data_IF_585836521969
#
_entry.id   IF_585836521969
#
_cell.length_a   1.000
_cell.length_b   1.000
_cell.length_c   1.000
_cell.angle_alpha   90.00
_cell.angle_beta   90.00
_cell.angle_gamma   90.00
#
_symmetry.space_group_name_H-M   'P 1'
#
loop_
_entity.id
_entity.type
_entity.pdbx_description
1 polymer ?
#
# COMPACT_ATOMS: atom_id res chain seq x y z
N UNK A 1 14.62 -3.57 4.47
CA UNK A 1 13.83 -2.83 3.25
C UNK A 1 12.86 -3.04 3.68
N UNK A 2 11.66 -2.11 3.29
CA UNK A 2 10.38 -1.78 3.60
C UNK A 2 9.83 -1.46 2.15
N UNK A 3 9.03 -2.51 1.70
CA UNK A 3 8.52 -1.90 0.34
C UNK A 3 7.06 -1.70 0.86
N UNK A 4 6.86 0.22 0.35
CA UNK A 4 5.72 0.37 0.43
C UNK A 4 5.24 0.48 -0.99
N UNK A 5 3.93 -0.43 -0.89
CA UNK A 5 3.52 -0.54 -2.40
C UNK A 5 2.12 0.38 -2.10
N UNK A 6 1.97 1.31 -3.18
CA UNK A 6 1.26 2.34 -2.65
C UNK A 6 0.22 2.26 -4.51
N UNK A 7 -1.37 1.90 -3.95
CA UNK A 7 -1.83 2.28 -5.17
C UNK A 7 -2.71 3.47 -5.14
N UNK A 8 -1.98 4.90 -6.20
CA UNK A 8 -2.12 6.00 -6.26
C UNK A 8 -2.32 6.56 -7.80
N UNK A 9 -3.53 6.85 -8.77
CA UNK A 9 -3.07 6.78 -10.20
C UNK A 9 -1.67 7.73 -10.50
N UNK A 10 -1.09 7.58 -10.86
CA UNK A 10 0.68 8.32 -11.06
C UNK A 10 -0.21 9.18 -12.52
N UNK A 11 -0.41 10.38 -12.08
CA UNK A 11 -0.55 10.97 -13.08
C UNK A 11 1.13 11.64 -13.54
N UNK A 12 1.35 11.08 -15.09
CA UNK A 12 2.90 11.33 -15.59
C UNK A 12 3.94 10.98 -14.99
N UNK A 13 4.58 9.72 -14.28
CA UNK A 13 5.78 9.37 -13.73
C UNK A 13 6.09 10.47 -12.39
N UNK A 14 4.80 10.90 -11.97
CA UNK A 14 5.17 11.59 -10.23
C UNK A 14 4.88 11.21 -9.38
N UNK A 15 5.13 10.84 -8.38
CA UNK A 15 4.14 10.81 -6.73
C UNK A 15 3.66 11.98 -6.62
N UNK A 16 2.25 12.17 -7.29
CA UNK A 16 2.17 13.88 -7.48
C UNK A 16 1.49 13.94 -5.54
N UNK A 17 1.58 12.91 -4.50
CA UNK A 17 0.87 13.01 -3.32
C UNK A 17 2.31 13.67 -2.23
N UNK A 18 3.38 13.42 -3.15
CA UNK A 18 4.74 14.73 -2.90
C UNK A 18 4.91 16.16 -3.03
N UNK A 19 3.81 16.27 -4.02
CA UNK A 19 4.12 17.88 -4.47
C UNK A 19 3.00 18.55 -4.87
N UNK A 20 1.82 18.10 -4.14
CA UNK A 20 0.36 19.07 -4.16
C UNK A 20 0.00 18.52 -2.92
N UNK A 21 0.15 18.87 -2.26
CA UNK A 21 -0.70 18.88 -0.72
C UNK A 21 -1.38 19.89 -0.71
N UNK A 22 -2.59 19.58 -1.88
CA UNK A 22 -4.21 20.02 -1.35
C UNK A 22 -4.66 20.09 0.00
N UNK A 23 -4.59 20.98 0.77
CA UNK A 23 -4.29 21.39 2.26
C UNK A 23 -5.52 20.41 3.16
N UNK A 24 -5.97 19.53 2.40
CA UNK A 24 -6.96 18.33 2.98
C UNK A 24 -5.87 16.83 3.59
N UNK A 25 -4.59 16.88 2.69
CA UNK A 25 -3.61 16.00 3.30
C UNK A 25 -2.49 16.47 3.43
N UNK A 26 -2.00 18.06 3.46
CA UNK A 26 -1.12 18.51 3.85
C UNK A 26 -0.22 17.58 5.39
N UNK A 27 -1.13 17.50 6.11
CA UNK A 27 -0.67 16.95 7.57
C UNK A 27 -0.16 15.36 7.28
N UNK A 28 -0.73 14.66 5.93
CA UNK A 28 -0.17 13.70 5.94
C UNK A 28 0.70 13.08 5.31
N UNK A 29 0.57 14.00 4.14
CA UNK A 29 2.09 13.96 3.45
C UNK A 29 3.15 14.59 4.24
N UNK A 30 3.39 15.25 5.11
CA UNK A 30 4.30 15.73 5.83
C UNK A 30 4.40 14.73 6.78
N UNK A 31 3.63 13.75 7.48
CA UNK A 31 3.73 12.35 8.14
C UNK A 31 4.73 11.63 7.27
N UNK A 32 4.42 11.55 6.02
CA UNK A 32 5.02 10.13 5.18
C UNK A 32 6.34 11.03 4.46
N UNK A 33 6.79 12.20 4.58
CA UNK A 33 7.50 12.71 4.01
C UNK A 33 8.72 12.88 5.77
N UNK A 34 8.41 12.75 6.70
CA UNK A 34 8.97 12.26 8.06
C UNK A 34 9.08 10.79 8.52
N UNK A 35 8.28 10.23 7.90
CA UNK A 35 9.02 8.88 7.42
C UNK A 35 9.86 8.45 6.82
N UNK A 36 10.43 9.39 5.89
CA UNK A 36 11.25 9.22 4.62
C UNK A 36 12.47 9.27 5.39
N UNK A 37 12.41 10.63 6.07
CA UNK A 37 13.79 11.08 7.19
C UNK A 37 14.38 10.45 8.14
N UNK A 38 13.77 8.93 8.15
CA UNK A 38 14.22 7.89 9.33
C UNK A 38 15.44 7.18 8.60
N UNK A 39 16.34 6.79 9.61
CA UNK A 39 17.81 6.23 9.08
C UNK A 39 17.26 4.68 8.91
N UNK A 40 16.59 4.38 7.53
CA UNK A 40 15.81 3.30 7.02
C UNK A 40 16.25 3.27 5.64
N UNK A 41 16.20 2.11 4.69
CA UNK A 41 16.29 2.04 3.52
C UNK A 41 14.95 2.25 2.57
N UNK A 42 13.81 2.96 2.06
CA UNK A 42 12.56 2.40 1.38
C UNK A 42 12.69 3.12 -0.42
N UNK A 43 12.06 2.29 -0.77
CA UNK A 43 11.58 2.82 -2.09
C UNK A 43 10.44 2.49 -2.37
N UNK A 44 9.57 3.58 -3.32
CA UNK A 44 8.38 3.83 -3.93
C UNK A 44 8.35 3.22 -5.09
N UNK A 45 7.45 2.19 -5.27
CA UNK A 45 7.49 1.27 -6.63
C UNK A 45 5.68 1.40 -6.77
N UNK A 46 5.84 1.97 -7.89
CA UNK A 46 4.34 2.05 -8.66
C UNK A 46 4.18 0.62 -9.17
N UNK A 47 2.52 0.58 -8.74
CA UNK A 47 2.20 -0.85 -9.64
C UNK A 47 0.82 -1.08 -9.75
N UNK A 48 0.49 -2.25 -10.60
CA UNK A 48 -0.97 -2.10 -10.83
C UNK A 48 -1.76 -2.81 -9.88
N UNK A 49 -3.25 -1.98 -9.84
CA UNK A 49 -3.90 -2.55 -8.31
C UNK A 49 -3.85 -4.04 -8.32
N UNK A 50 -3.75 -4.69 -9.70
CA UNK A 50 -4.19 -6.48 -9.59
C UNK A 50 -2.55 -6.64 -9.09
N UNK A 51 -1.69 -6.31 -9.01
CA UNK A 51 -1.03 -6.30 -7.74
C UNK A 51 -0.52 -6.30 -6.51
N UNK A 52 -1.64 -5.77 -6.08
CA UNK A 52 -1.96 -5.14 -4.83
C UNK A 52 -3.08 -5.85 -4.20
N UNK A 53 -3.34 -6.73 -4.36
CA UNK A 53 -4.82 -7.30 -3.65
C UNK A 53 -4.49 -7.63 -2.98
N UNK A 54 -3.14 -8.24 -1.90
CA UNK A 54 -3.02 -8.52 -0.65
C UNK A 54 -3.36 -7.47 0.67
N UNK A 55 -2.38 -6.45 0.15
CA UNK A 55 -2.72 -4.95 0.46
C UNK A 55 -4.15 -4.62 0.46
N UNK A 56 -4.83 -4.24 -0.62
CA UNK A 56 -6.45 -4.23 -0.72
C UNK A 56 -7.28 -5.13 0.27
N UNK A 57 -7.24 -6.52 0.51
CA UNK A 57 -8.01 -7.31 1.34
C UNK A 57 -7.44 -6.99 2.76
N UNK A 58 -6.11 -6.70 3.31
CA UNK A 58 -6.08 -6.20 4.57
C UNK A 58 -6.17 -5.44 5.17
N UNK A 59 -6.11 -4.63 4.48
CA UNK A 59 -6.89 -3.15 4.69
C UNK A 59 -8.22 -3.58 4.94
N UNK A 60 -9.42 -3.92 4.23
CA UNK A 60 -10.70 -3.85 4.31
C UNK A 60 -10.48 -4.97 4.94
N UNK A 61 -9.89 -5.73 5.93
CA UNK A 61 -10.51 -6.54 6.83
C UNK A 61 -10.08 -5.79 8.46
N UNK A 62 -8.65 -5.37 8.03
CA UNK A 62 -8.63 -4.39 9.35
C UNK A 62 -8.54 -3.13 9.21
N UNK A 63 -9.76 -2.37 8.49
CA UNK A 63 -10.63 -1.20 8.91
C UNK A 63 -10.99 -0.97 9.94
N UNK A 64 -11.68 -2.00 10.91
CA UNK A 64 -12.43 -2.07 12.14
C UNK A 64 -11.45 -2.18 13.01
N UNK A 65 -10.63 -2.06 12.77
CA UNK A 65 -9.24 -2.34 14.20
C UNK A 65 -8.34 -1.10 14.05
N UNK A 66 -8.12 -0.40 15.30
CA UNK A 66 -7.63 0.72 15.52
C UNK A 66 -6.28 0.46 16.52
N UNK A 67 -5.91 -1.27 16.15
CA UNK A 67 -4.59 -2.17 16.50
C UNK A 67 -3.45 -2.48 15.41
N UNK A 68 -2.80 -2.26 15.81
CA UNK A 68 -1.69 -2.69 14.99
C UNK A 68 -1.40 -3.93 15.07
N UNK A 69 -2.18 -4.99 13.84
CA UNK A 69 -2.27 -6.57 14.42
C UNK A 69 -0.79 -7.18 13.20
N UNK A 70 0.27 -7.68 14.22
CA UNK A 70 1.70 -8.65 13.43
C UNK A 70 0.76 -10.01 13.01
N UNK A 71 0.64 -10.33 11.55
CA UNK A 71 0.34 -11.59 11.06
C UNK A 71 1.54 -12.17 11.24
N UNK A 72 2.04 -13.40 12.11
CA UNK A 72 3.06 -14.25 11.94
C UNK A 72 2.96 -15.34 10.93
N UNK A 73 1.84 -15.83 10.47
CA UNK A 73 1.81 -16.65 9.67
C UNK A 73 0.26 -16.05 8.41
N UNK A 74 1.00 -16.50 7.12
CA UNK A 74 -0.13 -16.14 5.90
C UNK A 74 -2.05 -16.45 6.70
N UNK A 75 -2.60 -15.65 6.79
CA UNK A 75 -4.22 -16.17 6.64
C UNK A 75 -4.95 -16.71 5.80
N UNK A 76 -5.68 -17.86 5.91
CA UNK A 76 -6.05 -18.38 4.59
C UNK A 76 -6.73 -18.00 3.55
N UNK A 77 -7.74 -16.99 3.72
CA UNK A 77 -8.36 -16.26 3.25
C UNK A 77 -7.41 -14.61 2.39
N UNK A 78 -6.09 -14.90 2.63
CA UNK A 78 -5.19 -14.16 2.05
C UNK A 78 -4.37 -15.11 0.85
N UNK A 79 -4.45 -16.19 0.51
CA UNK A 79 -3.51 -17.26 -0.25
C UNK A 79 -3.75 -16.97 -1.66
N UNK A 80 -5.03 -17.04 -2.06
CA UNK A 80 -5.72 -16.15 -3.62
C UNK A 80 -4.99 -15.08 -3.74
N UNK A 81 -4.85 -14.26 -2.84
CA UNK A 81 -4.18 -12.70 -3.42
C UNK A 81 -3.29 -12.48 -3.14
N UNK A 82 -2.17 -13.33 -2.65
CA UNK A 82 -0.71 -13.78 -2.67
C UNK A 82 -0.29 -14.87 -4.36
N UNK A 83 -1.02 -14.98 -4.48
CA UNK A 83 -1.09 -15.73 -5.68
C UNK A 83 -1.31 -14.98 -6.94
N UNK A 84 -2.15 -14.00 -6.62
CA UNK A 84 -2.68 -13.24 -7.45
C UNK A 84 -2.00 -11.97 -7.76
N UNK A 85 -1.04 -11.83 -6.41
CA UNK A 85 0.17 -10.39 -6.39
C UNK A 85 1.40 -11.13 -7.03
N UNK A 86 1.45 -12.37 -6.93
CA UNK A 86 2.45 -12.65 -7.74
C UNK A 86 2.79 -13.11 -8.77
N UNK A 87 1.53 -13.34 -9.69
CA UNK A 87 1.13 -13.62 -10.66
C UNK A 87 0.82 -12.04 -12.10
N UNK A 88 0.73 -11.65 -10.98
CA UNK A 88 0.27 -10.21 -12.09
C UNK A 88 -1.52 -10.02 -11.97
N UNK A 89 -2.00 -10.92 -11.65
CA UNK A 89 -3.15 -11.68 -12.98
C UNK A 89 -4.43 -11.49 -11.74
N UNK A 90 -5.70 -11.06 -12.03
CA UNK A 90 -6.69 -10.27 -11.91
C UNK A 90 -7.39 -11.40 -10.85
N UNK A 91 -7.88 -10.88 -9.74
CA UNK A 91 -8.31 -11.94 -8.67
C UNK A 91 -9.92 -11.10 -8.97
N UNK A 92 -10.80 -12.39 -9.53
CA UNK A 92 -12.21 -12.19 -9.60
C UNK A 92 -12.43 -11.82 -8.29
N UNK A 93 -13.62 -10.89 -7.86
CA UNK A 93 -14.28 -9.98 -7.00
C UNK A 93 -15.49 -11.01 -6.91
N UNK A 94 -15.83 -11.64 -5.68
CA UNK A 94 -17.09 -12.30 -5.53
C UNK A 94 -17.94 -11.24 -4.76
#
# INVERSE_FOLDING_TARGET
MIYTIMENKMVNGTLVILYDSTYIYAALVNHIRNLFTRDWNFSIQHIYKEGNCCADLLTRKGSSSDKLVIVDQCPPFLILALLSDACCTLHVRS
#
